data_IF_278169720415
#
_entry.id   IF_278169720415
#
_cell.length_a   1.000
_cell.length_b   1.000
_cell.length_c   1.000
_cell.angle_alpha   90.00
_cell.angle_beta   90.00
_cell.angle_gamma   90.00
#
_symmetry.space_group_name_H-M   'P 1'
#
loop_
_entity.id
_entity.type
_entity.pdbx_description
1 polymer ?
#
# COMPACT_ATOMS: atom_id res chain seq x y z
N UNK A 1 -1.95 -7.72 -11.54
CA UNK A 1 -2.21 -8.18 -10.34
C UNK A 1 -3.59 -7.22 -9.80
N UNK A 2 -3.12 -5.76 -9.90
CA UNK A 2 -4.44 -5.10 -9.08
C UNK A 2 -5.95 -5.26 -10.11
N UNK A 3 -5.24 -5.06 -11.47
CA UNK A 3 -6.67 -5.57 -12.23
C UNK A 3 -7.41 -6.88 -11.81
N UNK A 4 -6.73 -8.20 -11.51
CA UNK A 4 -6.87 -9.46 -10.94
C UNK A 4 -8.21 -9.19 -9.87
N UNK A 5 -7.17 -8.63 -8.64
CA UNK A 5 -8.01 -8.11 -7.54
C UNK A 5 -9.22 -7.32 -7.79
N UNK A 6 -9.26 -6.53 -8.80
CA UNK A 6 -10.56 -5.73 -9.01
C UNK A 6 -11.87 -6.75 -9.55
N UNK A 7 -10.96 -7.64 -10.36
CA UNK A 7 -11.85 -8.72 -10.98
C UNK A 7 -12.42 -9.91 -9.89
N UNK A 8 -11.75 -9.88 -8.68
CA UNK A 8 -12.15 -10.95 -8.15
C UNK A 8 -13.10 -10.51 -7.00
N UNK A 9 -13.14 -9.07 -6.61
CA UNK A 9 -13.93 -7.96 -6.07
C UNK A 9 -13.50 -7.57 -5.03
N UNK A 10 -11.90 -7.41 -4.24
CA UNK A 10 -11.20 -7.20 -3.29
C UNK A 10 -11.64 -5.36 -3.16
N UNK A 11 -11.77 -4.69 -2.52
CA UNK A 11 -12.16 -3.43 -1.82
C UNK A 11 -10.74 -2.74 -2.50
N UNK A 12 -9.78 -2.90 -1.60
CA UNK A 12 -9.24 -2.75 -0.56
C UNK A 12 -7.45 -3.67 -1.05
N UNK A 13 -5.98 -2.80 -1.37
CA UNK A 13 -5.19 -3.01 -1.32
C UNK A 13 -4.29 -2.39 -0.57
N UNK A 14 -3.54 -3.34 0.20
CA UNK A 14 -2.62 -2.92 1.56
C UNK A 14 -1.22 -3.30 1.33
N UNK A 15 -0.22 -2.36 1.42
CA UNK A 15 1.11 -3.40 1.50
C UNK A 15 2.52 -2.27 2.58
N UNK A 16 3.06 -2.18 2.92
CA UNK A 16 4.16 -1.92 3.97
C UNK A 16 5.47 -1.64 3.27
N UNK A 17 6.08 -0.92 3.35
CA UNK A 17 7.44 -0.79 2.98
C UNK A 17 8.15 0.39 3.67
N UNK A 18 10.29 -0.15 3.70
CA UNK A 18 11.25 1.12 4.61
C UNK A 18 11.06 2.22 4.08
N UNK A 19 11.18 3.04 5.70
CA UNK A 19 11.29 4.15 5.48
C UNK A 19 12.16 5.54 3.98
N UNK A 20 13.57 4.46 3.83
CA UNK A 20 14.68 4.35 2.94
C UNK A 20 14.06 4.08 1.93
N UNK A 21 13.09 3.48 1.68
CA UNK A 21 12.78 3.16 0.18
C UNK A 21 12.04 4.26 -0.66
N UNK A 22 12.53 5.30 -1.00
CA UNK A 22 11.91 6.47 -1.32
C UNK A 22 11.55 6.42 -2.90
N UNK A 23 11.97 5.88 -3.63
CA UNK A 23 11.67 5.36 -4.95
C UNK A 23 10.56 4.63 -5.29
N UNK A 24 10.67 3.05 -4.30
CA UNK A 24 9.33 2.14 -3.90
C UNK A 24 8.07 3.05 -3.69
N UNK A 25 8.17 3.59 -2.37
CA UNK A 25 7.02 4.69 -1.64
C UNK A 25 6.51 6.00 -3.37
N UNK A 26 7.59 6.40 -3.45
CA UNK A 26 6.77 7.26 -4.67
C UNK A 26 6.25 6.23 -5.92
N UNK A 27 6.81 5.12 -6.57
CA UNK A 27 5.84 4.71 -7.23
C UNK A 27 4.56 3.92 -6.81
N UNK A 28 3.94 3.51 -5.17
CA UNK A 28 3.22 3.36 -4.54
C UNK A 28 2.18 4.32 -4.90
N UNK A 29 2.50 5.82 -4.44
CA UNK A 29 2.16 6.95 -4.52
C UNK A 29 1.21 7.13 -6.68
N UNK A 30 2.78 6.81 -7.34
CA UNK A 30 1.89 7.65 -8.19
C UNK A 30 0.97 6.46 -8.90
N UNK A 31 1.22 5.18 -8.30
CA UNK A 31 -0.21 4.14 -8.69
C UNK A 31 -1.13 3.92 -7.69
N UNK A 32 -1.44 5.07 -6.84
CA UNK A 32 -2.73 5.72 -6.25
C UNK A 32 -2.55 4.56 -4.65
N UNK A 33 -1.62 4.30 -4.37
CA UNK A 33 -1.34 4.17 -3.07
C UNK A 33 -1.33 5.38 -2.11
N UNK A 34 -2.08 5.64 -0.70
CA UNK A 34 -2.02 6.46 0.13
C UNK A 34 -1.06 5.81 1.35
N UNK A 35 -0.59 6.91 2.23
CA UNK A 35 0.10 6.64 3.74
C UNK A 35 -1.36 6.19 4.35
N UNK A 36 -1.59 4.99 5.18
CA UNK A 36 -2.62 4.64 5.95
C UNK A 36 -1.67 4.17 7.71
N UNK A 37 -2.90 4.19 8.55
CA UNK A 37 -2.31 3.65 10.12
C UNK A 37 -1.79 2.37 9.73
N UNK A 38 -1.14 1.57 10.51
CA UNK A 38 -0.62 0.51 10.94
C UNK A 38 -1.48 -0.92 10.73
N UNK A 39 -1.10 -1.79 10.37
CA UNK A 39 -2.54 -2.95 10.16
C UNK A 39 -2.42 -3.94 10.82
N UNK A 40 -0.65 -3.93 10.92
CA UNK A 40 0.06 -5.09 11.65
C UNK A 40 1.12 -4.94 12.34
N UNK A 41 1.72 -5.34 13.83
CA UNK A 41 2.84 -5.12 14.59
C UNK A 41 3.99 -5.09 13.41
N UNK A 42 5.18 -4.20 13.66
CA UNK A 42 6.43 -4.59 12.72
C UNK A 42 7.43 -3.90 14.22
N UNK A 43 8.67 -4.88 13.91
CA UNK A 43 9.57 -4.57 14.91
C UNK A 43 10.29 -3.22 14.28
N UNK A 44 9.95 -2.68 13.11
CA UNK A 44 10.54 -1.35 12.57
C UNK A 44 9.65 -0.25 12.80
N UNK A 45 9.91 0.49 14.05
CA UNK A 45 8.82 1.72 14.32
C UNK A 45 8.90 2.81 13.04
N UNK A 46 9.14 2.95 11.83
CA UNK A 46 9.20 3.76 10.95
C UNK A 46 8.36 3.15 9.87
N UNK A 47 8.24 1.92 9.81
CA UNK A 47 7.44 1.04 8.90
C UNK A 47 6.38 1.86 7.87
N UNK A 48 6.41 2.12 6.56
CA UNK A 48 5.35 3.01 5.96
C UNK A 48 4.14 2.18 5.41
N UNK A 49 2.80 2.33 6.04
CA UNK A 49 2.09 1.33 5.81
C UNK A 49 1.50 2.38 4.51
N UNK A 50 0.96 1.88 3.27
CA UNK A 50 -0.48 2.28 2.54
C UNK A 50 -1.15 1.49 1.84
N UNK A 51 -2.13 2.19 1.33
CA UNK A 51 -3.13 1.12 1.03
C UNK A 51 -4.12 2.03 -0.26
N UNK A 52 -4.79 1.47 -0.73
CA UNK A 52 -5.61 1.68 -2.19
C UNK A 52 -6.82 1.24 -2.17
N UNK A 53 -7.80 1.97 -2.37
CA UNK A 53 -8.67 1.48 -2.92
C UNK A 53 -9.57 1.15 -4.05
N UNK A 54 -9.64 -0.26 -4.16
CA UNK A 54 -9.18 -0.75 -5.88
C UNK A 54 -11.00 -0.29 -6.43
N UNK A 55 -12.18 -0.48 -5.65
CA UNK A 55 -13.13 0.09 -6.41
C UNK A 55 -13.20 2.03 -7.43
N UNK A 56 -13.66 1.31 -8.64
CA UNK A 56 -14.40 2.37 -9.55
C UNK A 56 -15.44 2.98 -9.43
#
# INVERSE_FOLDING_TARGET
IVAEAIAIGYELMRLDTLPSMHSAIRLYEALGFTRCPPYYPTPIAETVFMERRLQV
#
